data_IF_326416969862
#
_entry.id   IF_326416969862
#
_cell.length_a   1.000
_cell.length_b   1.000
_cell.length_c   1.000
_cell.angle_alpha   90.00
_cell.angle_beta   90.00
_cell.angle_gamma   90.00
#
_symmetry.space_group_name_H-M   'P 1'
#
loop_
_entity.id
_entity.type
_entity.pdbx_description
1 polymer ?
#
# COMPACT_ATOMS: atom_id res chain seq x y z
N UNK A 1 -1.65 28.50 7.49
CA UNK A 1 -1.92 27.35 8.00
C UNK A 1 -1.35 26.06 6.77
N UNK A 2 -0.53 25.90 7.23
CA UNK A 2 0.73 25.51 5.74
C UNK A 2 1.41 24.14 7.04
N UNK A 3 1.42 23.43 6.54
CA UNK A 3 2.13 22.28 7.58
C UNK A 3 1.36 20.43 7.43
N UNK A 4 0.58 19.99 6.67
CA UNK A 4 0.18 18.95 6.32
C UNK A 4 -0.04 18.10 4.93
N UNK A 5 0.62 19.03 4.04
CA UNK A 5 0.72 19.00 2.70
C UNK A 5 2.18 18.26 2.12
N UNK A 6 3.16 18.21 2.76
CA UNK A 6 4.48 17.80 3.08
C UNK A 6 4.24 15.80 2.99
N UNK A 7 3.25 15.25 3.58
CA UNK A 7 2.94 14.05 3.48
C UNK A 7 2.07 13.63 2.43
N UNK A 8 1.74 14.12 0.93
CA UNK A 8 1.57 13.48 -0.01
C UNK A 8 3.28 12.49 0.06
N UNK A 9 3.16 11.27 0.33
CA UNK A 9 3.54 9.79 -0.28
C UNK A 9 3.07 10.21 -1.76
N UNK A 10 3.91 10.06 -2.25
CA UNK A 10 3.38 10.38 -3.92
C UNK A 10 3.51 8.66 -4.14
N UNK A 11 2.17 7.92 -4.75
CA UNK A 11 1.97 6.59 -4.73
C UNK A 11 3.18 6.18 -5.49
N UNK A 12 3.91 5.75 -4.84
CA UNK A 12 4.15 4.02 -5.52
C UNK A 12 3.24 3.02 -5.01
N UNK A 13 2.56 3.55 -6.70
CA UNK A 13 1.17 2.52 -7.06
C UNK A 13 1.62 1.48 -7.02
N UNK A 14 1.44 0.84 -5.43
CA UNK A 14 1.29 -0.44 -4.96
C UNK A 14 0.01 -0.43 -4.78
N UNK A 15 -0.63 -1.41 -5.69
CA UNK A 15 -1.96 -1.24 -6.04
C UNK A 15 -2.69 -2.16 -4.60
N UNK A 16 -3.54 -1.46 -4.13
CA UNK A 16 -4.47 -2.33 -2.96
C UNK A 16 -3.90 -2.15 -1.72
N UNK A 17 -2.80 -0.95 -1.23
CA UNK A 17 -3.11 -1.70 0.30
C UNK A 17 -3.63 -1.00 1.46
N UNK A 18 -4.35 -1.88 1.47
CA UNK A 18 -4.70 -2.35 3.08
C UNK A 18 -3.86 -2.38 3.84
N UNK A 19 -4.30 -1.68 5.42
CA UNK A 19 -3.42 -1.21 6.31
C UNK A 19 -2.72 -3.03 6.90
N UNK A 20 -3.50 -4.28 6.75
CA UNK A 20 -2.69 -5.41 6.90
C UNK A 20 -1.12 -5.61 6.14
N UNK A 21 -1.42 -5.23 4.97
CA UNK A 21 0.22 -5.09 4.39
C UNK A 21 1.38 -4.49 4.72
N UNK A 22 0.95 -3.51 5.60
CA UNK A 22 2.01 -3.03 6.72
C UNK A 22 2.82 -3.41 7.53
N UNK A 23 1.81 -4.46 8.10
CA UNK A 23 1.68 -5.68 8.76
C UNK A 23 2.49 -6.40 8.83
N UNK A 24 2.65 -6.65 7.49
CA UNK A 24 3.55 -8.32 6.81
C UNK A 24 4.87 -8.46 6.89
N UNK A 25 5.51 -7.00 6.94
CA UNK A 25 7.00 -7.62 6.70
C UNK A 25 7.38 -7.46 5.04
N UNK A 26 6.76 -7.50 4.49
CA UNK A 26 7.23 -8.17 2.74
C UNK A 26 7.50 -6.72 2.54
N UNK A 27 6.52 -6.02 2.74
CA UNK A 27 6.70 -4.27 1.92
C UNK A 27 8.14 -3.65 2.08
N UNK A 28 8.38 -4.06 3.43
CA UNK A 28 9.66 -3.54 4.06
C UNK A 28 11.10 -4.19 3.40
N UNK A 29 11.06 -5.91 3.44
CA UNK A 29 12.02 -6.11 3.22
C UNK A 29 12.14 -5.75 1.33
N UNK A 30 10.78 -5.31 0.33
CA UNK A 30 10.64 -5.02 -0.89
C UNK A 30 11.52 -3.91 -0.99
N UNK A 31 11.12 -2.69 0.14
CA UNK A 31 11.51 -1.21 -0.35
C UNK A 31 13.49 -1.42 0.13
N UNK A 32 13.40 -1.86 0.96
CA UNK A 32 15.17 -2.47 1.13
C UNK A 32 15.61 -3.27 -0.32
N UNK A 33 14.96 -3.99 -0.77
CA UNK A 33 16.13 -4.60 -1.60
C UNK A 33 15.55 -3.44 -3.20
N UNK A 34 15.00 -2.39 -3.57
CA UNK A 34 14.82 -1.28 -4.35
C UNK A 34 16.10 -0.43 -4.29
N UNK A 35 16.37 -0.72 -2.64
CA UNK A 35 17.61 0.19 -2.31
C UNK A 35 19.15 -0.41 -2.54
N UNK A 36 19.05 -2.01 -2.08
CA UNK A 36 20.01 -2.51 -1.98
C UNK A 36 19.88 -3.97 -3.10
N UNK A 37 20.09 -3.59 -4.46
CA UNK A 37 19.28 -4.95 -5.28
C UNK A 37 20.73 -6.26 -4.71
N UNK A 38 19.59 -7.18 -4.66
CA UNK A 38 20.46 -8.18 -3.98
C UNK A 38 20.96 -8.92 -2.52
N UNK A 39 20.97 -7.72 -1.96
CA UNK A 39 21.28 -7.57 -0.33
C UNK A 39 20.33 -8.49 0.42
N UNK A 40 18.90 -8.35 -0.26
CA UNK A 40 17.33 -8.63 0.58
C UNK A 40 17.55 -10.46 -0.25
N UNK A 41 17.67 -11.29 0.84
CA UNK A 41 17.02 -12.48 0.33
C UNK A 41 15.89 -13.10 0.22
N UNK A 42 15.41 -12.72 -1.03
CA UNK A 42 13.70 -12.42 -1.95
C UNK A 42 13.06 -13.33 -1.62
N UNK A 43 13.81 -14.47 -1.46
CA UNK A 43 13.20 -15.94 -1.41
C UNK A 43 12.87 -16.32 -0.19
N UNK A 44 13.35 -16.14 0.70
CA UNK A 44 12.72 -16.17 2.08
C UNK A 44 11.74 -14.99 2.21
N UNK A 45 11.13 -14.12 1.56
CA UNK A 45 10.56 -13.75 2.05
C UNK A 45 8.57 -13.71 1.37
N UNK A 46 7.92 -14.11 2.22
CA UNK A 46 6.23 -14.25 1.97
C UNK A 46 5.56 -13.33 2.21
N UNK A 47 5.22 -12.87 0.62
CA UNK A 47 4.39 -11.54 0.15
C UNK A 47 2.94 -12.30 0.85
N UNK A 48 2.30 -13.19 0.87
CA UNK A 48 1.22 -13.90 1.14
C UNK A 48 1.01 -13.51 2.81
N UNK A 49 1.96 -13.26 3.51
CA UNK A 49 2.11 -13.56 5.16
C UNK A 49 0.54 -12.92 5.35
N UNK A 50 -0.36 -14.09 6.36
CA UNK A 50 -1.35 -13.92 6.71
C UNK A 50 -1.51 -13.70 8.55
N UNK A 51 -0.31 -14.55 8.72
CA UNK A 51 -0.17 -15.15 10.48
C UNK A 51 0.38 -14.00 10.91
N UNK A 52 0.69 -14.40 12.01
CA UNK A 52 1.97 -13.33 13.26
C UNK A 52 3.11 -14.55 12.82
N UNK A 53 2.61 -15.98 12.80
CA UNK A 53 4.18 -16.08 12.54
C UNK A 53 4.62 -16.02 11.04
N UNK A 54 4.33 -16.07 9.90
CA UNK A 54 4.15 -15.67 8.88
C UNK A 54 5.10 -14.17 9.01
N UNK A 55 4.88 -13.23 9.52
CA UNK A 55 4.78 -11.92 9.36
C UNK A 55 6.42 -11.70 9.99
N UNK A 56 6.59 -12.18 11.26
CA UNK A 56 7.77 -12.73 12.61
C UNK A 56 8.92 -13.06 11.65
N UNK A 57 8.51 -14.30 10.66
CA UNK A 57 9.94 -14.64 9.73
C UNK A 57 9.93 -13.81 8.52
N UNK A 58 9.17 -12.95 8.32
CA UNK A 58 9.60 -12.06 7.55
C UNK A 58 10.21 -10.45 8.11
N UNK A 59 9.85 -10.47 9.63
CA UNK A 59 10.51 -9.55 9.65
C UNK A 59 12.16 -9.82 10.45
N UNK A 60 12.21 -11.00 10.90
CA UNK A 60 13.81 -11.85 10.93
C UNK A 60 14.55 -11.50 9.95
N UNK A 61 14.33 -12.04 8.33
CA UNK A 61 14.69 -11.55 6.96
C UNK A 61 14.89 -9.80 7.17
N UNK A 62 14.25 -9.27 7.78
CA UNK A 62 14.28 -7.74 8.04
C UNK A 62 15.48 -7.41 8.36
N UNK A 63 15.60 -8.24 10.45
CA UNK A 63 16.64 -7.79 10.85
C UNK A 63 17.76 -8.36 10.50
N UNK A 64 18.27 -9.10 9.87
CA UNK A 64 19.35 -9.71 8.82
C UNK A 64 19.92 -8.59 8.07
N UNK A 65 19.11 -7.94 7.20
CA UNK A 65 19.36 -7.28 5.89
C UNK A 65 19.83 -5.99 6.95
N UNK A 66 19.18 -5.65 8.67
CA UNK A 66 19.41 -4.58 8.82
C UNK A 66 21.09 -4.62 9.20
N UNK A 67 21.16 -5.82 10.17
CA UNK A 67 22.89 -6.46 10.73
C UNK A 67 23.61 -5.91 9.88
N UNK A 68 23.55 -6.64 8.56
CA UNK A 68 24.32 -6.94 7.07
C UNK A 68 24.58 -5.48 7.06
N UNK A 69 23.63 -4.28 6.73
CA UNK A 69 23.66 -3.15 6.43
C UNK A 69 24.20 -2.52 7.28
N UNK A 70 24.51 -2.32 8.83
CA UNK A 70 24.58 -2.05 9.63
C UNK A 70 24.02 -0.56 9.95
N UNK A 71 22.87 -0.81 9.94
CA UNK A 71 21.33 0.36 9.91
C UNK A 71 21.47 0.11 11.66
N UNK A 72 21.17 1.15 12.42
CA UNK A 72 21.00 1.13 13.89
C UNK A 72 19.54 1.66 13.86
N UNK A 73 18.56 0.64 13.66
CA UNK A 73 17.53 1.11 14.26
C UNK A 73 16.49 -0.31 15.05
N UNK A 74 16.08 0.01 15.61
CA UNK A 74 15.53 -1.03 16.39
C UNK A 74 13.91 -1.21 15.82
N UNK A 75 13.50 -2.43 16.05
CA UNK A 75 12.51 -3.10 14.92
C UNK A 75 11.83 -3.83 16.29
N UNK A 76 10.90 -3.11 16.39
CA UNK A 76 9.51 -3.56 17.19
C UNK A 76 8.77 -4.73 16.94
N UNK A 77 8.87 -5.63 16.55
CA UNK A 77 8.40 -6.46 15.65
C UNK A 77 7.37 -7.18 16.35
N UNK A 78 7.01 -7.11 17.58
CA UNK A 78 5.66 -7.59 18.56
C UNK A 78 4.83 -6.82 18.16
N UNK A 79 5.03 -5.65 18.30
CA UNK A 79 3.90 -4.05 18.11
C UNK A 79 3.65 -4.32 16.39
N UNK A 80 4.58 -4.47 15.21
CA UNK A 80 4.01 -4.18 13.58
C UNK A 80 3.56 -5.40 13.47
N UNK A 81 3.98 -6.79 14.05
CA UNK A 81 3.46 -7.78 13.25
C UNK A 81 1.79 -7.29 13.96
N UNK A 82 1.62 -7.36 14.79
CA UNK A 82 -0.15 -6.91 15.49
C UNK A 82 -0.95 -5.95 14.78
N UNK A 83 -0.32 -5.55 13.84
CA UNK A 83 -1.05 -4.16 13.20
C UNK A 83 -1.23 -3.05 13.55
N UNK A 84 -0.34 -2.82 14.87
CA UNK A 84 -0.80 -1.50 15.26
C UNK A 84 -0.21 -0.12 14.24
N UNK A 85 -1.44 0.24 13.87
CA UNK A 85 -1.61 1.02 12.95
C UNK A 85 -0.13 2.51 12.71
N UNK A 86 -0.17 3.01 14.25
CA UNK A 86 0.63 4.08 14.48
C UNK A 86 2.48 3.52 14.62
N UNK A 87 2.32 2.62 15.34
CA UNK A 87 3.96 1.88 15.09
C UNK A 87 4.16 1.50 13.60
N UNK A 88 3.39 0.41 12.82
CA UNK A 88 3.81 0.38 11.21
C UNK A 88 3.72 1.93 10.69
N UNK A 89 3.13 2.58 10.77
CA UNK A 89 3.19 3.94 10.16
C UNK A 89 4.60 4.75 10.60
N UNK A 90 5.36 5.01 11.67
CA UNK A 90 6.11 5.55 11.86
C UNK A 90 7.10 4.66 11.74
N UNK A 91 7.30 3.21 11.50
CA UNK A 91 8.25 2.75 10.87
C UNK A 91 8.32 2.50 9.75
N UNK A 92 7.38 2.58 8.97
CA UNK A 92 7.36 2.90 7.71
C UNK A 92 7.76 3.96 6.96
N UNK A 93 7.49 5.36 7.61
CA UNK A 93 7.84 6.19 7.07
C UNK A 93 9.53 6.83 7.34
N UNK A 94 10.05 6.37 8.88
CA UNK A 94 11.61 6.14 8.87
C UNK A 94 12.26 5.62 7.90
N UNK A 95 11.58 4.26 7.27
CA UNK A 95 11.98 3.07 6.34
C UNK A 95 12.12 3.87 5.07
N UNK A 96 11.22 5.02 5.21
CA UNK A 96 10.86 5.65 3.68
C UNK A 96 12.20 6.56 3.62
N UNK A 97 12.17 7.20 4.84
CA UNK A 97 13.29 8.60 4.90
C UNK A 97 14.69 7.82 4.86
N UNK A 98 15.01 6.58 5.49
CA UNK A 98 15.83 6.05 5.55
C UNK A 98 16.51 5.27 3.59
N UNK A 99 15.61 5.10 3.28
CA UNK A 99 15.52 4.53 1.65
C UNK A 99 15.92 5.79 0.78
N UNK A 100 15.30 6.74 0.96
CA UNK A 100 15.42 8.07 0.28
C UNK A 100 16.99 8.90 0.54
N UNK A 101 17.77 8.55 1.81
CA UNK A 101 18.64 9.01 2.04
C UNK A 101 19.89 8.73 1.14
N UNK A 102 19.70 7.20 1.10
CA UNK A 102 20.74 6.28 0.79
C UNK A 102 20.48 6.47 -0.71
N UNK A 103 19.41 6.23 -1.46
CA UNK A 103 19.32 6.33 -3.07
C UNK A 103 19.20 7.94 -3.57
N UNK A 104 19.27 8.55 -2.74
CA UNK A 104 19.22 10.61 -3.22
C UNK A 104 18.30 10.71 -3.53
N UNK A 105 17.14 10.52 -3.17
CA UNK A 105 16.15 10.24 -3.70
C UNK A 105 15.68 10.08 -5.33
N UNK A 106 16.63 9.39 -5.92
CA UNK A 106 16.67 8.63 -6.95
C UNK A 106 16.16 6.97 -7.19
N UNK A 107 14.89 7.03 -7.69
CA UNK A 107 14.23 5.57 -7.93
C UNK A 107 14.97 4.84 -9.16
N UNK A 108 15.61 3.68 -8.97
CA UNK A 108 16.23 2.47 -9.99
C UNK A 108 15.45 2.25 -10.88
N UNK A 109 15.35 3.23 -12.20
CA UNK A 109 14.55 2.45 -13.14
C UNK A 109 14.49 1.29 -13.54
N UNK A 110 15.58 0.36 -13.52
CA UNK A 110 15.78 -1.01 -13.81
C UNK A 110 15.23 -1.96 -12.78
N UNK A 111 14.83 -1.38 -11.57
CA UNK A 111 13.92 -2.58 -10.44
C UNK A 111 12.53 -2.84 -11.25
N UNK A 112 12.40 -4.30 -11.47
CA UNK A 112 11.64 -5.36 -11.72
C UNK A 112 10.65 -5.15 -10.19
N UNK A 113 9.90 -5.02 -9.34
CA UNK A 113 9.50 -5.29 -8.73
C UNK A 113 8.84 -7.12 -8.34
N UNK A 114 7.82 -6.93 -9.26
CA UNK A 114 7.19 -8.27 -9.46
C UNK A 114 8.18 -9.96 -9.95
N UNK A 115 8.98 -9.75 -10.74
CA UNK A 115 10.28 -10.46 -10.86
C UNK A 115 11.02 -10.49 -9.99
N UNK A 116 11.21 -9.68 -8.88
CA UNK A 116 11.69 -9.86 -7.51
C UNK A 116 11.13 -10.85 -6.73
N UNK A 117 9.62 -10.39 -6.89
CA UNK A 117 8.76 -11.64 -5.96
C UNK A 117 9.03 -12.75 -6.50
N UNK A 118 8.73 -12.88 -8.06
CA UNK A 118 8.73 -13.81 -8.64
C UNK A 118 9.58 -15.63 -8.42
N UNK A 119 11.17 -14.54 -8.84
CA UNK A 119 11.93 -15.45 -8.02
C UNK A 119 12.32 -16.05 -6.96
N UNK A 120 12.00 -15.47 -6.11
CA UNK A 120 11.84 -16.28 -4.44
C UNK A 120 10.61 -17.78 -4.74
N UNK A 121 10.21 -17.67 -5.05
CA UNK A 121 9.35 -18.70 -5.11
C UNK A 121 8.79 -20.16 -5.70
N UNK A 122 10.40 -20.23 -6.79
CA UNK A 122 10.79 -21.31 -7.39
C UNK A 122 12.67 -21.44 -7.35
N UNK A 123 12.57 -22.24 -6.20
CA UNK A 123 13.70 -23.46 -6.25
C UNK A 123 13.61 -24.02 -5.15
N UNK A 124 12.34 -24.99 -5.23
CA UNK A 124 12.75 -26.47 -4.24
C UNK A 124 12.99 -27.21 -5.78
N UNK A 125 14.18 -27.79 -6.70
CA UNK A 125 14.50 -28.76 -7.03
C UNK A 125 16.61 -28.69 -7.54
N UNK A 126 17.50 -29.10 -6.97
CA UNK A 126 18.67 -28.73 -7.09
C UNK A 126 19.07 -29.47 -8.71
N UNK A 127 19.34 -29.07 -9.96
CA UNK A 127 20.09 -29.87 -10.70
C UNK A 127 20.13 -29.04 -12.26
N UNK A 128 21.29 -28.22 -11.99
CA UNK A 128 22.43 -27.78 -13.28
C UNK A 128 23.44 -27.27 -13.02
N UNK A 129 24.20 -28.50 -12.66
CA UNK A 129 25.64 -28.72 -13.48
C UNK A 129 26.22 -27.39 -14.31
N UNK A 130 27.59 -26.70 -13.65
CA UNK A 130 28.60 -25.85 -14.34
C UNK A 130 30.01 -27.26 -13.87
N UNK A 131 30.69 -27.28 -14.87
CA UNK A 131 31.54 -28.14 -14.75
C UNK A 131 33.07 -27.03 -14.52
N UNK A 132 33.81 -27.75 -13.23
CA UNK A 132 35.00 -27.61 -13.30
C UNK A 132 35.71 -27.83 -12.04
N UNK A 133 37.08 -28.77 -12.32
CA UNK A 133 36.96 -29.77 -11.25
C UNK A 133 38.76 -29.39 -10.57
N UNK A 134 38.92 -29.90 -9.64
CA UNK A 134 39.98 -30.21 -8.85
C UNK A 134 40.02 -29.79 -7.77
N UNK A 135 40.70 -30.20 -6.01
CA UNK A 135 41.23 -31.45 -5.85
C UNK A 135 41.02 -31.81 -4.38
N UNK A 136 41.64 -32.61 -4.39
CA UNK A 136 41.81 -33.37 -2.89
C UNK A 136 41.32 -32.74 -1.31
N UNK A 137 40.48 -33.65 -0.43
CA UNK A 137 41.24 -35.42 0.14
C UNK A 137 40.44 -35.64 1.08
N UNK A 138 40.29 -37.15 1.43
CA UNK A 138 40.36 -37.18 2.70
C UNK A 138 38.83 -37.36 3.53
N UNK A 139 37.90 -37.92 3.77
CA UNK A 139 37.80 -39.35 5.06
C UNK A 139 36.98 -39.40 6.38
N UNK A 140 35.87 -39.93 6.40
CA UNK A 140 35.49 -40.35 7.73
C UNK A 140 34.29 -40.10 8.83
N UNK A 141 33.47 -41.00 8.59
CA UNK A 141 32.08 -41.09 9.43
C UNK A 141 32.35 -41.17 10.69
N UNK A 142 31.54 -41.58 11.86
CA UNK A 142 31.31 -42.30 13.24
C UNK A 142 32.22 -41.73 13.92
N UNK A 143 31.25 -41.35 15.45
CA UNK A 143 30.35 -42.25 16.18
C UNK A 143 29.76 -41.28 17.45
N UNK A 144 28.78 -41.54 17.71
CA UNK A 144 28.33 -41.52 19.61
C UNK A 144 29.16 -41.46 20.82
N UNK A 145 28.77 -40.52 21.61
CA UNK A 145 28.86 -40.95 22.92
C UNK A 145 28.30 -40.00 23.78
N UNK A 146 27.67 -40.39 24.85
CA UNK A 146 27.09 -39.02 25.75
C UNK A 146 28.22 -39.41 27.27
N UNK A 147 28.55 -38.40 27.93
CA UNK A 147 27.93 -39.02 29.60
C UNK A 147 27.73 -37.44 30.38
N UNK A 148 27.32 -37.58 31.55
CA UNK A 148 26.48 -37.09 32.35
C UNK A 148 27.88 -36.05 33.34
N UNK A 149 27.12 -34.50 34.23
CA UNK A 149 27.38 -34.51 35.23
C UNK A 149 26.94 -33.08 36.13
N UNK A 150 25.62 -32.96 36.48
CA UNK A 150 25.51 -32.17 37.84
C UNK A 150 25.83 -31.21 38.43
N UNK A 151 25.38 -30.13 38.91
CA UNK A 151 25.44 -29.17 39.76
C UNK A 151 24.98 -27.81 40.24
N UNK A 152 24.03 -27.29 40.07
CA UNK A 152 23.20 -26.91 41.08
C UNK A 152 23.83 -25.74 42.17
N UNK A 153 22.80 -24.43 41.89
CA UNK A 153 22.27 -23.60 42.48
C UNK A 153 23.01 -22.95 43.74
N UNK A 154 22.74 -21.83 43.65
CA UNK A 154 22.44 -20.74 44.79
C UNK A 154 21.90 -19.35 44.33
N UNK A 155 21.25 -18.60 44.83
CA UNK A 155 19.95 -17.81 44.49
C UNK A 155 20.34 -16.07 45.31
N UNK A 156 19.09 -15.44 45.24
CA UNK A 156 19.02 -14.17 45.80
C UNK A 156 19.81 -13.06 45.55
N UNK A 157 19.13 -11.62 44.82
CA UNK A 157 17.92 -11.27 45.50
C UNK A 157 17.36 -9.62 45.13
N UNK A 158 16.09 -9.17 45.00
CA UNK A 158 16.00 -7.90 45.31
C UNK A 158 16.42 -6.97 44.73
N UNK A 159 15.70 -5.77 44.27
CA UNK A 159 14.88 -4.46 44.02
C UNK A 159 14.21 -4.46 42.75
N UNK A 160 12.70 -4.30 44.12
CA UNK A 160 11.66 -3.47 43.02
C UNK A 160 12.14 -2.34 43.22
N UNK A 161 11.63 -2.07 41.87
CA UNK A 161 11.23 -0.11 41.23
C UNK A 161 10.00 0.28 41.47
N UNK A 162 9.23 0.91 42.32
CA UNK A 162 8.26 1.85 42.35
C UNK A 162 7.61 2.08 41.70
N UNK A 163 6.26 2.18 41.14
CA UNK A 163 5.59 2.41 40.31
C UNK A 163 4.92 3.95 40.58
N UNK A 164 5.09 4.71 39.84
CA UNK A 164 5.12 6.15 40.42
C UNK A 164 3.57 5.96 39.80
N UNK A 165 2.89 6.57 41.22
CA UNK A 165 1.44 7.15 40.61
C UNK A 165 0.91 7.28 39.17
N UNK A 166 -0.66 6.35 38.63
CA UNK A 166 -1.59 6.85 38.13
C UNK A 166 -2.72 7.89 38.66
N UNK A 167 -2.69 9.08 38.16
CA UNK A 167 -3.41 10.09 38.33
C UNK A 167 -3.72 10.99 37.30
N UNK A 168 -3.67 10.09 36.07
CA UNK A 168 -4.20 11.27 34.82
C UNK A 168 -4.56 10.42 33.33
N UNK A 169 -4.36 8.85 33.95
CA UNK A 169 -4.80 7.82 32.57
C UNK A 169 -6.42 8.09 32.32
N UNK A 170 -7.47 7.96 33.21
CA UNK A 170 -8.63 8.38 32.91
C UNK A 170 -9.30 10.13 32.10
N UNK A 171 -8.46 10.64 31.71
CA UNK A 171 -9.19 11.96 30.70
C UNK A 171 -8.76 11.28 29.66
N UNK A 172 -7.22 10.71 29.20
CA UNK A 172 -7.01 10.18 28.43
C UNK A 172 -7.56 8.80 27.32
N UNK A 173 -7.76 7.98 28.63
CA UNK A 173 -9.12 6.78 27.46
C UNK A 173 -10.19 7.42 27.50
N UNK A 174 -11.03 7.97 27.85
CA UNK A 174 -12.01 8.72 27.48
C UNK A 174 -11.72 9.42 26.45
N UNK A 175 -10.67 10.09 26.22
CA UNK A 175 -10.41 11.35 24.88
C UNK A 175 -10.24 9.92 23.92
N UNK A 176 -9.13 9.15 23.76
CA UNK A 176 -9.20 7.77 22.90
C UNK A 176 -10.36 7.24 22.44
N UNK A 177 -11.09 7.02 23.10
CA UNK A 177 -12.28 6.01 22.99
C UNK A 177 -13.35 6.99 22.07
N UNK A 178 -13.53 8.78 22.99
CA UNK A 178 -14.49 9.39 22.00
C UNK A 178 -13.81 9.58 20.83
N UNK A 179 -12.69 9.45 20.44
CA UNK A 179 -11.96 9.52 19.61
C UNK A 179 -11.81 8.22 18.01
N UNK A 180 -11.83 7.10 18.77
CA UNK A 180 -12.05 5.72 18.05
C UNK A 180 -13.22 5.86 17.51
N UNK A 181 -14.35 5.77 18.30
CA UNK A 181 -15.66 5.97 17.76
C UNK A 181 -15.57 6.95 16.61
N UNK A 182 -15.30 8.40 16.83
CA UNK A 182 -14.88 9.35 15.66
C UNK A 182 -14.69 8.72 14.52
N UNK A 183 -13.55 8.13 14.34
CA UNK A 183 -12.88 7.21 13.23
C UNK A 183 -13.65 6.46 12.99
N UNK A 184 -14.77 5.54 13.68
CA UNK A 184 -15.14 4.67 13.05
C UNK A 184 -16.76 4.93 12.35
N UNK A 185 -17.01 5.83 13.21
CA UNK A 185 -18.39 6.93 12.15
C UNK A 185 -17.84 7.47 10.81
N UNK A 186 -16.30 7.99 10.61
CA UNK A 186 -16.02 8.27 9.59
C UNK A 186 -15.58 7.58 8.37
N UNK A 187 -15.65 6.40 9.01
CA UNK A 187 -14.99 5.29 7.67
C UNK A 187 -16.19 4.47 7.61
N UNK A 188 -17.49 4.78 8.00
CA UNK A 188 -18.67 4.41 8.08
C UNK A 188 -19.33 5.41 6.87
N UNK A 189 -19.13 6.52 7.26
CA UNK A 189 -19.49 7.59 6.33
C UNK A 189 -18.97 7.78 4.78
N UNK A 190 -17.41 7.44 5.05
CA UNK A 190 -16.60 7.29 3.75
C UNK A 190 -17.13 6.11 2.84
N UNK A 191 -16.67 4.96 3.47
CA UNK A 191 -17.91 3.47 2.32
C UNK A 191 -18.77 3.90 2.30
N UNK A 192 -20.38 4.74 2.75
CA UNK A 192 -21.13 4.94 2.26
C UNK A 192 -20.91 5.91 0.89
N UNK A 193 -20.27 7.33 1.24
CA UNK A 193 -20.01 8.45 -0.11
C UNK A 193 -19.59 7.48 -0.85
N UNK A 194 -18.30 6.40 -0.76
CA UNK A 194 -18.18 5.65 -1.86
C UNK A 194 -18.67 4.78 -2.40
N UNK A 195 -19.61 4.21 -1.96
CA UNK A 195 -20.85 3.49 -2.62
C UNK A 195 -21.37 4.39 -3.05
N UNK A 196 -21.79 5.58 -2.71
CA UNK A 196 -22.95 6.98 -3.54
C UNK A 196 -22.07 7.43 -4.88
N UNK A 197 -21.02 7.84 -4.75
CA UNK A 197 -19.68 7.82 -5.72
C UNK A 197 -20.30 6.73 -6.96
N UNK A 198 -19.59 5.65 -6.45
CA UNK A 198 -19.50 4.73 -7.63
C UNK A 198 -20.95 4.28 -8.12
N UNK A 199 -21.99 4.39 -7.48
CA UNK A 199 -23.51 4.27 -8.20
C UNK A 199 -23.44 4.97 -9.05
N UNK A 200 -23.60 6.43 -8.52
CA UNK A 200 -23.91 7.59 -9.71
C UNK A 200 -22.62 7.48 -10.98
N UNK A 201 -21.05 7.25 -10.30
CA UNK A 201 -20.23 6.94 -11.65
C UNK A 201 -20.63 5.99 -12.68
N UNK A 202 -21.41 4.94 -12.09
CA UNK A 202 -21.54 3.29 -12.59
C UNK A 202 -23.08 4.49 -13.90
N UNK A 203 -23.56 4.83 -13.32
CA UNK A 203 -24.93 5.55 -14.16
C UNK A 203 -24.92 6.31 -14.78
N UNK A 204 -23.78 7.22 -15.05
CA UNK A 204 -23.37 8.13 -15.90
C UNK A 204 -22.72 7.70 -17.12
N UNK A 205 -21.59 6.68 -16.41
CA UNK A 205 -21.06 5.78 -17.24
C UNK A 205 -21.64 5.39 -18.56
N UNK A 206 -23.05 4.47 -17.50
CA UNK A 206 -24.27 3.71 -18.93
C UNK A 206 -24.65 4.77 -19.68
N UNK A 207 -24.87 5.51 -19.03
CA UNK A 207 -25.68 6.83 -20.17
C UNK A 207 -24.81 7.59 -20.98
N UNK A 208 -23.33 7.56 -21.09
CA UNK A 208 -21.48 8.09 -22.03
C UNK A 208 -22.36 6.97 -22.55
N UNK A 209 -22.14 5.79 -22.91
CA UNK A 209 -22.09 4.75 -23.58
C UNK A 209 -23.23 4.89 -24.65
N UNK A 210 -24.32 4.79 -24.28
CA UNK A 210 -25.61 4.89 -25.08
C UNK A 210 -25.69 6.19 -25.83
N UNK A 211 -25.09 7.22 -25.16
CA UNK A 211 -24.89 8.76 -26.36
C UNK A 211 -23.64 8.40 -26.94
N UNK A 212 -22.87 7.19 -27.36
CA UNK A 212 -21.99 6.87 -27.87
C UNK A 212 -22.27 5.89 -28.99
N UNK A 213 -23.49 5.58 -29.02
CA UNK A 213 -23.94 4.65 -30.19
C UNK A 213 -24.24 5.14 -31.34
N UNK A 214 -23.86 5.03 -32.61
CA UNK A 214 -23.99 5.79 -34.27
C UNK A 214 -25.44 5.93 -34.69
N UNK A 215 -26.86 5.25 -33.54
CA UNK A 215 -27.86 6.01 -33.99
C UNK A 215 -28.32 7.26 -32.95
N UNK A 216 -27.74 7.52 -32.17
CA UNK A 216 -28.22 8.73 -31.05
C UNK A 216 -26.72 9.10 -30.87
N UNK A 217 -25.58 9.26 -31.60
CA UNK A 217 -24.29 9.87 -31.30
C UNK A 217 -24.28 11.35 -31.53
N UNK A 218 -25.00 11.52 -32.75
CA UNK A 218 -24.72 12.82 -33.46
C UNK A 218 -26.79 13.64 -32.81
N UNK A 219 -27.42 13.41 -32.10
CA UNK A 219 -28.57 13.85 -31.82
C UNK A 219 -27.84 14.83 -31.02
N UNK A 220 -28.58 16.43 -30.93
CA UNK A 220 -28.05 17.29 -30.25
C UNK A 220 -28.55 17.04 -28.41
N UNK A 221 -29.50 16.54 -28.39
CA UNK A 221 -29.69 15.91 -26.84
C UNK A 221 -28.37 15.24 -26.34
N UNK A 222 -27.83 14.28 -26.84
CA UNK A 222 -26.70 13.21 -26.87
C UNK A 222 -25.17 14.06 -26.81
N UNK A 223 -25.07 15.01 -27.85
CA UNK A 223 -23.98 15.80 -27.60
C UNK A 223 -23.82 16.89 -26.43
N UNK A 224 -25.04 17.82 -26.11
CA UNK A 224 -25.71 17.61 -24.87
C UNK A 224 -25.50 17.26 -23.54
N UNK A 225 -25.80 15.86 -23.43
CA UNK A 225 -24.99 15.15 -22.28
C UNK A 225 -23.66 15.20 -22.44
N UNK A 226 -23.24 14.91 -23.32
CA UNK A 226 -21.44 13.93 -23.75
C UNK A 226 -20.79 16.51 -23.26
N UNK A 227 -21.11 17.39 -23.43
CA UNK A 227 -20.45 18.56 -22.99
C UNK A 227 -21.01 18.05 -21.06
N UNK A 228 -21.91 18.20 -20.76
CA UNK A 228 -21.89 17.91 -19.14
C UNK A 228 -20.96 17.24 -18.64
N UNK A 229 -20.78 15.77 -19.11
CA UNK A 229 -19.83 14.57 -18.87
C UNK A 229 -18.27 14.96 -19.20
N UNK A 230 -18.02 16.01 -20.02
CA UNK A 230 -16.77 16.16 -20.03
C UNK A 230 -16.32 17.69 -19.93
N UNK A 231 -17.00 18.31 -19.06
CA UNK A 231 -16.58 19.68 -18.23
C UNK A 231 -15.69 19.59 -17.58
N UNK A 232 -14.45 20.20 -18.00
CA UNK A 232 -13.01 20.30 -17.04
C UNK A 232 -12.99 20.61 -16.13
N UNK A 233 -13.82 21.44 -15.35
CA UNK A 233 -14.22 22.27 -14.27
C UNK A 233 -14.98 21.44 -13.47
N UNK A 234 -15.00 20.55 -12.30
CA UNK A 234 -15.97 20.51 -11.46
C UNK A 234 -17.06 21.36 -10.46
N UNK A 235 -16.59 22.44 -10.60
CA UNK A 235 -16.74 23.03 -9.78
C UNK A 235 -17.95 24.07 -10.24
N UNK A 236 -17.55 24.17 -11.68
CA UNK A 236 -18.77 25.05 -12.48
C UNK A 236 -19.34 24.06 -13.28
N UNK A 237 -20.78 24.77 -13.18
CA UNK A 237 -22.06 23.41 -13.61
C UNK A 237 -21.88 23.90 -15.09
N UNK A 238 -21.52 22.96 -15.71
CA UNK A 238 -21.55 23.20 -17.76
C UNK A 238 -23.30 22.83 -18.33
N UNK A 239 -24.22 22.69 -17.32
CA UNK A 239 -25.84 22.62 -18.11
C UNK A 239 -26.24 23.58 -18.53
N UNK A 240 -25.70 25.06 -18.11
CA UNK A 240 -26.40 26.27 -18.76
C UNK A 240 -25.92 26.06 -20.55
N UNK A 241 -24.24 25.73 -20.78
CA UNK A 241 -23.86 25.81 -21.77
C UNK A 241 -24.41 24.18 -22.26
N UNK A 242 -25.07 23.19 -21.96
CA UNK A 242 -25.66 22.36 -22.38
C UNK A 242 -27.06 22.75 -23.18
N UNK A 243 -27.75 23.45 -21.91
CA UNK A 243 -28.80 24.08 -22.45
C UNK A 243 -29.01 25.15 -24.23
N UNK A 244 -27.61 26.15 -23.55
CA UNK A 244 -27.86 27.10 -24.46
C UNK A 244 -27.07 26.64 -25.97
N UNK A 245 -26.95 25.14 -26.01
CA UNK A 245 -26.57 24.07 -27.14
C UNK A 245 -27.94 24.22 -27.97
N UNK A 246 -28.78 23.01 -27.21
CA UNK A 246 -29.58 22.91 -27.38
C UNK A 246 -30.67 23.72 -27.89
N UNK A 247 -30.50 25.30 -27.20
CA UNK A 247 -31.39 26.39 -27.88
C UNK A 247 -31.09 26.60 -28.72
N UNK A 248 -29.67 27.26 -29.27
CA UNK A 248 -29.23 27.59 -30.32
C UNK A 248 -29.90 26.69 -31.57
N UNK A 249 -29.56 24.95 -31.58
CA UNK A 249 -30.22 23.90 -32.35
C UNK A 249 -31.50 24.04 -32.68
N UNK A 250 -32.44 24.17 -31.92
CA UNK A 250 -33.88 24.44 -31.74
C UNK A 250 -34.18 25.91 -32.68
N UNK A 251 -33.70 26.56 -32.92
CA UNK A 251 -33.50 28.28 -33.59
C UNK A 251 -32.94 27.57 -34.86
N UNK A 252 -32.05 26.98 -35.14
CA UNK A 252 -31.35 26.58 -36.65
C UNK A 252 -32.99 25.76 -37.38
N UNK A 253 -33.62 25.31 -36.55
CA UNK A 253 -34.56 24.02 -37.40
C UNK A 253 -35.85 25.22 -38.04
N UNK A 254 -35.77 25.75 -36.74
CA UNK A 254 -37.18 26.74 -36.82
C UNK A 254 -37.39 27.60 -38.25
N UNK A 255 -35.73 28.02 -38.43
CA UNK A 255 -35.36 28.97 -39.48
C UNK A 255 -35.68 28.26 -40.88
N UNK A 256 -34.90 27.30 -41.24
CA UNK A 256 -35.15 26.22 -42.06
C UNK A 256 -36.26 25.96 -42.82
N UNK A 257 -37.44 25.70 -41.76
CA UNK A 257 -39.06 25.16 -41.74
C UNK A 257 -39.91 26.10 -42.65
N UNK A 258 -39.21 27.92 -41.48
CA UNK A 258 -39.94 29.11 -42.02
C UNK A 258 -39.47 29.38 -43.29
N UNK A 259 -38.02 29.28 -43.77
CA UNK A 259 -37.79 29.43 -45.55
C UNK A 259 -38.29 28.76 -46.44
N UNK A 260 -38.28 27.39 -46.03
CA UNK A 260 -38.90 26.52 -46.67
C UNK A 260 -40.15 26.08 -47.52
N UNK A 261 -41.20 27.01 -46.07
CA UNK A 261 -42.54 27.03 -46.37
C UNK A 261 -42.90 29.06 -46.97
N UNK A 262 -41.77 29.27 -47.77
CA UNK A 262 -41.91 30.84 -48.53
C UNK A 262 -41.86 30.82 -49.60
N UNK A 263 -41.72 29.58 -50.47
CA UNK A 263 -41.45 29.28 -51.68
C UNK A 263 -42.36 28.22 -52.40
#
# INVERSE_FOLDING_TARGET
>A
MESLDCLRIAPMKIDGVGTGMAASGAVQCQMLDTTYPGVVPMHKVNFDAKTEYDMIQNYKVLQEVFNKLKIDKHIEVSRLVKGRPLDNLEFLQWLKRYCDSVNGGIMNENYNPIERRSKGVKDRNPRASQKNPKSLQTNNMYNSGPDDTIGLNKASGFRQVKTYVAADGANFSGQVQALSKEIADLKLSVDLLEKERDFYFVKLREIEILCQTPEVENLPMSVAVKKILYAADAKESALPEAEEYLAQFSNFETKSDNEARKF
#
